data_IF_442006745232
#
_entry.id   IF_442006745232
#
_cell.length_a   1.000
_cell.length_b   1.000
_cell.length_c   1.000
_cell.angle_alpha   90.00
_cell.angle_beta   90.00
_cell.angle_gamma   90.00
#
_symmetry.space_group_name_H-M   'P 1'
#
loop_
_entity.id
_entity.type
_entity.pdbx_description
1 polymer ?
#
# COMPACT_ATOMS: atom_id res chain seq x y z
N UNK A 1 -40.08 -22.74 -3.38
CA UNK A 1 -39.27 -21.36 -3.44
C UNK A 1 -37.74 -22.35 -2.94
N UNK A 2 -37.20 -22.56 -3.36
CA UNK A 2 -35.56 -23.40 -2.96
C UNK A 2 -34.95 -22.58 -1.58
N UNK A 3 -35.25 -23.35 -0.50
CA UNK A 3 -34.74 -22.42 0.54
C UNK A 3 -32.84 -21.47 0.51
N UNK A 4 -33.01 -20.32 0.82
CA UNK A 4 -32.08 -19.84 1.01
C UNK A 4 -30.67 -20.68 1.29
N UNK A 5 -30.73 -21.77 1.86
CA UNK A 5 -29.02 -22.45 1.82
C UNK A 5 -28.63 -22.80 0.36
N UNK A 6 -29.81 -24.05 -0.29
CA UNK A 6 -30.06 -24.43 -1.11
C UNK A 6 -29.32 -23.18 -2.60
N UNK A 7 -29.74 -22.00 -2.47
CA UNK A 7 -29.24 -21.22 -3.41
C UNK A 7 -27.81 -20.42 -3.62
N UNK A 8 -27.52 -20.57 -1.77
CA UNK A 8 -26.28 -20.07 -1.70
C UNK A 8 -25.38 -21.71 -2.31
N UNK A 9 -25.35 -22.46 -2.20
CA UNK A 9 -24.47 -24.07 -2.39
C UNK A 9 -24.57 -23.56 -3.96
N UNK A 10 -25.90 -23.08 -4.76
CA UNK A 10 -25.63 -23.42 -6.12
C UNK A 10 -24.70 -22.21 -6.54
N UNK A 11 -24.55 -21.31 -6.20
CA UNK A 11 -23.69 -19.70 -6.47
C UNK A 11 -22.37 -20.41 -6.16
N UNK A 12 -22.15 -21.07 -5.13
CA UNK A 12 -20.75 -22.02 -4.79
C UNK A 12 -20.23 -22.86 -5.94
N UNK A 13 -21.35 -23.97 -6.49
CA UNK A 13 -20.85 -24.86 -7.40
C UNK A 13 -21.00 -24.12 -8.69
N UNK A 14 -21.03 -22.70 -8.96
CA UNK A 14 -20.81 -22.23 -10.05
C UNK A 14 -19.96 -21.91 -9.94
N UNK A 15 -19.33 -20.92 -9.18
CA UNK A 15 -17.70 -20.79 -8.78
C UNK A 15 -16.57 -22.00 -9.16
N UNK A 16 -16.85 -23.23 -8.85
CA UNK A 16 -16.23 -24.19 -8.78
C UNK A 16 -16.46 -24.44 -10.15
N UNK A 17 -17.02 -24.54 -10.80
CA UNK A 17 -17.36 -24.87 -12.14
C UNK A 17 -16.97 -23.98 -13.31
N UNK A 18 -16.24 -22.69 -12.83
CA UNK A 18 -15.53 -21.71 -13.53
C UNK A 18 -16.95 -20.89 -14.11
N UNK A 19 -18.10 -21.21 -13.79
CA UNK A 19 -18.98 -20.37 -14.42
C UNK A 19 -19.84 -19.22 -13.85
N UNK A 20 -19.06 -19.03 -12.74
CA UNK A 20 -19.14 -17.58 -12.61
C UNK A 20 -17.93 -17.31 -11.43
N UNK A 21 -17.25 -16.07 -11.47
CA UNK A 21 -16.10 -15.63 -10.41
C UNK A 21 -17.08 -15.65 -9.33
N UNK A 22 -15.79 -15.44 -7.89
CA UNK A 22 -16.32 -15.06 -6.84
C UNK A 22 -17.09 -13.53 -6.72
N UNK A 23 -16.74 -12.91 -7.37
CA UNK A 23 -17.33 -11.58 -7.25
C UNK A 23 -18.67 -11.50 -7.82
N UNK A 24 -19.16 -12.22 -8.82
CA UNK A 24 -20.26 -12.02 -9.64
C UNK A 24 -21.26 -12.86 -8.75
N UNK A 25 -20.57 -13.77 -8.02
CA UNK A 25 -21.62 -14.84 -6.98
C UNK A 25 -21.85 -14.13 -6.25
N UNK A 26 -21.08 -13.36 -5.27
CA UNK A 26 -21.18 -12.10 -4.32
C UNK A 26 -22.59 -11.95 -4.61
N UNK A 27 -22.40 -10.69 -6.11
CA UNK A 27 -23.43 -9.98 -6.21
C UNK A 27 -24.47 -10.55 -6.67
N UNK A 28 -24.08 -11.71 -6.64
CA UNK A 28 -25.84 -12.56 -7.41
C UNK A 28 -26.69 -12.88 -5.13
N UNK A 29 -25.63 -13.21 -4.56
CA UNK A 29 -26.12 -13.52 -3.25
C UNK A 29 -26.44 -12.14 -2.39
N UNK A 30 -26.01 -11.15 -3.03
CA UNK A 30 -26.76 -9.75 -2.20
C UNK A 30 -27.79 -9.48 -2.86
N UNK A 31 -28.02 -9.88 -4.60
CA UNK A 31 -29.40 -9.85 -5.06
C UNK A 31 -30.29 -10.39 -4.43
N UNK A 32 -29.91 -11.67 -4.09
CA UNK A 32 -30.84 -12.61 -3.57
C UNK A 32 -31.09 -12.50 -2.41
N UNK A 33 -30.69 -11.70 -1.59
CA UNK A 33 -30.71 -11.38 0.29
C UNK A 33 -30.46 -12.52 1.13
N UNK A 34 -28.94 -13.31 0.18
CA UNK A 34 -28.17 -14.42 1.06
C UNK A 34 -27.56 -13.50 1.90
N UNK A 35 -26.84 -14.38 2.99
CA UNK A 35 -25.58 -13.74 3.47
C UNK A 35 -24.24 -14.16 2.73
N UNK A 36 -23.42 -12.76 2.77
CA UNK A 36 -21.69 -12.76 2.15
C UNK A 36 -21.15 -14.59 2.07
N UNK A 37 -21.07 -15.17 0.74
CA UNK A 37 -20.60 -16.18 0.81
C UNK A 37 -19.10 -16.47 0.88
N UNK A 38 -18.33 -15.39 0.99
CA UNK A 38 -16.76 -14.84 1.58
C UNK A 38 -17.45 -14.70 3.19
N UNK A 39 -16.86 -14.77 4.04
CA UNK A 39 -17.41 -14.60 5.68
C UNK A 39 -16.39 -14.51 6.50
N UNK A 40 -16.70 -13.52 7.34
CA UNK A 40 -15.43 -12.92 8.21
C UNK A 40 -16.56 -12.87 9.29
N UNK A 41 -16.18 -13.28 11.13
CA UNK A 41 -17.34 -13.12 11.89
C UNK A 41 -16.89 -12.00 12.14
N UNK A 42 -17.71 -11.05 13.06
CA UNK A 42 -17.89 -10.23 13.84
C UNK A 42 -16.26 -9.87 14.51
N UNK A 43 -15.62 -8.85 14.65
CA UNK A 43 -14.06 -8.37 15.29
C UNK A 43 -14.63 -8.39 16.89
N UNK A 44 -15.51 -8.10 16.88
CA UNK A 44 -16.08 -8.05 18.57
C UNK A 44 -16.39 -9.40 18.99
N UNK A 45 -16.90 -10.45 18.73
CA UNK A 45 -16.97 -11.75 18.87
C UNK A 45 -16.05 -12.64 19.20
N UNK A 46 -14.70 -12.03 18.58
CA UNK A 46 -13.56 -12.81 19.05
C UNK A 46 -12.27 -11.48 19.03
N UNK A 47 -12.84 -11.13 20.69
CA UNK A 47 -11.64 -10.42 21.50
C UNK A 47 -10.55 -10.91 22.09
N UNK A 48 -9.32 -10.93 21.10
CA UNK A 48 -8.05 -11.92 21.63
C UNK A 48 -7.75 -11.35 22.89
N UNK A 49 -8.00 -10.02 24.01
CA UNK A 49 -7.19 -9.70 24.65
C UNK A 49 -8.15 -10.56 26.19
N UNK A 50 -9.46 -10.57 25.74
CA UNK A 50 -10.01 -12.23 26.66
C UNK A 50 -9.43 -13.32 27.12
N UNK A 51 -8.62 -13.57 25.82
CA UNK A 51 -7.20 -15.19 26.32
C UNK A 51 -6.36 -14.94 27.89
N UNK A 52 -6.45 -15.87 28.23
CA UNK A 52 -5.19 -15.79 29.47
C UNK A 52 -4.10 -16.00 28.51
N UNK A 53 -4.00 -16.81 27.60
CA UNK A 53 -2.92 -17.36 27.05
C UNK A 53 -2.90 -17.41 25.49
N UNK A 54 -1.97 -17.04 24.56
CA UNK A 54 -1.99 -17.06 23.47
C UNK A 54 -0.90 -17.88 23.08
N UNK A 55 -1.28 -18.25 22.07
CA UNK A 55 -0.27 -19.02 20.54
C UNK A 55 1.04 -18.01 20.24
N UNK A 56 1.87 -19.18 19.97
CA UNK A 56 3.18 -17.95 19.52
C UNK A 56 2.51 -17.38 18.76
N UNK A 57 2.14 -17.50 17.24
CA UNK A 57 1.68 -16.39 16.58
C UNK A 57 0.93 -15.37 16.88
N UNK A 58 0.16 -15.36 17.70
CA UNK A 58 -0.77 -14.25 18.63
C UNK A 58 0.47 -13.79 19.18
N UNK A 59 1.37 -14.05 19.97
CA UNK A 59 2.54 -13.56 20.92
C UNK A 59 2.83 -12.79 19.86
N UNK A 60 3.79 -13.05 18.91
CA UNK A 60 4.67 -12.64 17.73
C UNK A 60 3.71 -11.55 17.41
N UNK A 61 2.84 -11.66 16.69
CA UNK A 61 1.25 -10.87 16.13
C UNK A 61 1.48 -9.14 17.27
N UNK A 62 1.43 -9.50 18.38
CA UNK A 62 1.70 -8.66 19.22
C UNK A 62 3.40 -7.75 19.97
N UNK A 63 3.64 -8.61 19.85
CA UNK A 63 5.61 -8.36 19.84
C UNK A 63 5.68 -7.48 18.58
N UNK A 64 5.12 -7.74 17.53
CA UNK A 64 5.32 -7.32 15.72
C UNK A 64 4.63 -5.66 15.71
N UNK A 65 3.50 -6.06 16.35
CA UNK A 65 2.53 -4.84 15.43
C UNK A 65 1.46 -3.96 17.01
N UNK A 66 1.77 -4.67 18.08
CA UNK A 66 1.07 -4.12 19.22
C UNK A 66 -0.23 -3.86 19.25
N UNK A 67 -1.24 -4.59 18.14
CA UNK A 67 -2.48 -4.30 17.96
C UNK A 67 -3.85 -5.32 18.47
N UNK A 68 -4.68 -5.00 18.87
CA UNK A 68 -5.81 -6.43 18.80
C UNK A 68 -5.95 -7.01 17.97
N UNK A 69 -6.11 -6.17 16.51
CA UNK A 69 -6.82 -6.41 15.36
C UNK A 69 -5.19 -7.85 14.70
N UNK A 70 -3.93 -7.42 15.01
CA UNK A 70 -3.26 -8.79 14.30
C UNK A 70 -3.08 -9.72 14.90
N UNK A 71 -3.15 -9.70 16.62
CA UNK A 71 -3.35 -10.82 17.18
C UNK A 71 -4.30 -11.88 17.01
N UNK A 72 -5.61 -10.85 16.71
CA UNK A 72 -6.62 -11.64 16.19
C UNK A 72 -6.87 -12.41 14.85
N UNK A 73 -6.19 -11.51 13.71
CA UNK A 73 -5.69 -12.24 12.51
C UNK A 73 -5.09 -13.45 12.70
N UNK A 74 -4.16 -13.38 13.61
CA UNK A 74 -3.27 -14.89 13.79
C UNK A 74 -3.75 -15.61 14.78
N UNK A 75 -5.30 -15.74 15.45
CA UNK A 75 -5.73 -16.59 16.51
C UNK A 75 -6.48 -17.45 15.45
N UNK A 76 -6.31 -18.87 15.73
CA UNK A 76 -6.98 -20.02 15.67
C UNK A 76 -8.30 -19.73 15.26
N UNK A 77 -8.99 -19.55 16.34
CA UNK A 77 -10.47 -19.61 16.45
C UNK A 77 -11.32 -18.98 15.59
N UNK A 78 -10.56 -17.54 15.88
CA UNK A 78 -10.90 -16.56 14.20
C UNK A 78 -10.97 -17.04 13.02
N UNK A 79 -9.57 -17.31 12.90
CA UNK A 79 -9.30 -17.94 11.75
C UNK A 79 -10.28 -18.97 10.97
N UNK A 80 -10.44 -19.92 11.90
CA UNK A 80 -11.33 -21.45 11.24
C UNK A 80 -12.77 -20.65 10.86
N UNK A 81 -13.45 -19.88 11.06
CA UNK A 81 -14.79 -19.02 11.21
C UNK A 81 -14.65 -18.09 9.66
N UNK A 82 -13.09 -17.76 9.40
CA UNK A 82 -13.22 -16.89 8.10
C UNK A 82 -13.43 -18.06 7.50
N UNK A 83 -13.66 -17.68 6.16
CA UNK A 83 -14.04 -18.11 4.70
C UNK A 83 -14.03 -17.37 3.88
N UNK A 84 -12.80 -17.79 2.75
CA UNK A 84 -12.92 -16.78 2.04
C UNK A 84 -12.48 -18.16 0.36
N UNK A 85 -12.63 -17.19 -0.60
CA UNK A 85 -12.30 -17.77 -2.31
C UNK A 85 -10.40 -18.12 -2.26
N UNK A 86 -10.45 -19.21 -2.59
CA UNK A 86 -8.84 -19.44 -3.05
C UNK A 86 -8.85 -19.86 -4.63
N UNK A 87 -7.77 -19.49 -5.25
CA UNK A 87 -7.46 -19.78 -6.74
C UNK A 87 -6.62 -20.63 -6.55
N UNK A 88 -6.83 -22.13 -7.28
CA UNK A 88 -6.28 -22.79 -7.27
C UNK A 88 -6.18 -23.56 -8.90
N UNK A 89 -4.59 -23.91 -8.83
CA UNK A 89 -3.90 -24.26 -10.36
C UNK A 89 -3.76 -25.45 -10.05
N UNK A 90 -3.76 -26.27 -9.15
CA UNK A 90 -2.88 -27.97 -8.95
C UNK A 90 -4.00 -28.21 -8.09
N UNK A 91 -5.09 -28.33 -7.30
CA UNK A 91 -6.53 -28.99 -6.61
C UNK A 91 -7.02 -29.88 -7.48
N UNK A 92 -7.29 -29.58 -9.02
CA UNK A 92 -8.12 -30.44 -9.88
C UNK A 92 -7.33 -30.94 -10.92
N UNK A 93 -7.67 -31.88 -11.51
CA UNK A 93 -7.19 -33.15 -12.39
C UNK A 93 -6.61 -32.57 -13.59
N UNK A 94 -5.52 -32.60 -14.19
CA UNK A 94 -4.84 -31.68 -14.89
C UNK A 94 -5.99 -31.11 -16.08
N UNK A 95 -5.56 -29.52 -16.34
CA UNK A 95 -6.97 -28.88 -16.90
C UNK A 95 -8.33 -28.36 -16.49
N UNK A 96 -8.02 -27.96 -15.17
CA UNK A 96 -9.29 -27.36 -14.32
C UNK A 96 -8.31 -26.49 -13.22
N UNK A 97 -7.88 -25.21 -13.64
CA UNK A 97 -8.03 -24.03 -12.78
C UNK A 97 -9.38 -23.66 -12.31
N UNK A 98 -9.22 -23.17 -11.23
CA UNK A 98 -10.30 -22.41 -10.75
C UNK A 98 -10.63 -21.81 -9.25
N UNK A 99 -11.64 -20.94 -8.69
CA UNK A 99 -11.88 -20.82 -7.58
C UNK A 99 -12.33 -22.02 -6.45
N UNK A 100 -11.89 -22.08 -5.48
CA UNK A 100 -12.58 -22.85 -4.57
C UNK A 100 -12.77 -22.16 -2.99
N UNK A 101 -13.31 -22.58 -1.94
CA UNK A 101 -14.39 -21.61 -1.00
C UNK A 101 -13.01 -22.68 0.28
N UNK A 102 -12.20 -21.79 0.93
CA UNK A 102 -12.16 -22.58 1.99
C UNK A 102 -11.81 -21.40 3.49
N UNK A 103 -11.90 -22.28 4.49
CA UNK A 103 -11.20 -21.72 5.88
C UNK A 103 -9.87 -21.20 6.16
N UNK A 104 -9.71 -20.27 6.48
CA UNK A 104 -8.71 -19.84 6.96
C UNK A 104 -7.57 -21.29 7.34
N UNK A 105 -6.20 -21.85 7.35
CA UNK A 105 -5.33 -22.53 7.44
C UNK A 105 -5.14 -21.57 9.00
N UNK A 106 -5.40 -22.60 10.27
CA UNK A 106 -4.27 -22.26 11.63
C UNK A 106 -3.61 -21.50 11.29
N UNK A 107 -3.11 -20.64 11.99
CA UNK A 107 -2.16 -19.71 12.14
C UNK A 107 -0.77 -20.37 12.20
N UNK A 108 0.55 -19.91 11.99
CA UNK A 108 1.89 -20.39 12.36
C UNK A 108 2.60 -19.02 12.15
N UNK A 109 4.34 -19.11 12.46
CA UNK A 109 5.11 -18.58 12.24
C UNK A 109 5.36 -18.14 11.42
N UNK A 110 5.35 -18.97 10.23
CA UNK A 110 5.45 -19.34 8.89
C UNK A 110 4.83 -18.61 8.22
N UNK A 111 3.73 -18.94 8.43
CA UNK A 111 2.47 -17.82 7.52
C UNK A 111 2.34 -16.59 8.14
N UNK A 112 2.34 -16.36 9.21
CA UNK A 112 3.16 -14.69 9.56
C UNK A 112 4.41 -14.14 9.28
N UNK A 113 5.21 -14.75 9.23
CA UNK A 113 6.59 -14.40 8.35
C UNK A 113 6.22 -13.77 6.65
N UNK A 114 4.87 -14.46 6.13
CA UNK A 114 4.65 -14.78 4.72
C UNK A 114 4.08 -13.80 4.43
N UNK A 115 3.03 -13.21 5.50
CA UNK A 115 2.27 -12.24 5.22
C UNK A 115 2.70 -11.05 5.27
N UNK A 116 4.21 -10.67 6.59
CA UNK A 116 4.85 -9.49 6.33
C UNK A 116 5.30 -9.25 4.81
N UNK A 117 5.74 -10.08 3.80
CA UNK A 117 6.18 -10.07 3.10
C UNK A 117 5.51 -9.82 1.77
N UNK A 118 4.53 -10.45 2.15
CA UNK A 118 3.10 -10.22 0.82
C UNK A 118 2.43 -8.99 1.14
N UNK A 119 1.98 -8.85 2.34
CA UNK A 119 1.97 -7.18 2.93
C UNK A 119 2.70 -6.22 2.77
N UNK A 120 4.02 -5.75 1.61
CA UNK A 120 4.82 -5.34 1.20
C UNK A 120 4.14 -2.77 1.23
N UNK A 121 4.48 -2.96 2.07
CA UNK A 121 4.27 -1.06 2.49
C UNK A 121 2.73 -1.66 3.15
N UNK A 122 2.44 -1.78 4.23
CA UNK A 122 1.16 -1.19 5.29
C UNK A 122 1.73 0.48 5.90
N UNK A 123 0.97 1.00 6.14
CA UNK A 123 0.62 2.56 6.90
C UNK A 123 0.91 2.30 8.57
N UNK A 124 2.13 1.24 8.67
CA UNK A 124 2.69 0.37 9.85
C UNK A 124 3.89 1.88 9.98
N UNK A 125 3.31 2.55 10.83
CA UNK A 125 4.68 3.54 12.24
C UNK A 125 6.14 2.68 11.70
N UNK A 126 7.11 3.00 11.02
CA UNK A 126 8.19 2.82 10.84
C UNK A 126 8.90 2.76 12.01
N UNK A 127 8.49 3.51 13.35
CA UNK A 127 9.28 3.94 14.55
C UNK A 127 8.55 2.62 15.59
N UNK A 128 7.73 2.06 15.37
CA UNK A 128 7.40 0.77 16.18
C UNK A 128 7.28 -0.56 15.64
N UNK A 129 7.30 -0.58 14.16
CA UNK A 129 7.19 -1.93 13.04
C UNK A 129 8.61 -2.62 14.26
N UNK A 130 8.30 -3.74 14.55
CA UNK A 130 9.55 -4.36 14.53
C UNK A 130 9.24 -5.93 13.62
N UNK A 131 9.80 -5.89 12.28
CA UNK A 131 10.07 -6.93 12.06
C UNK A 131 9.46 -8.62 12.87
N UNK A 132 8.95 -9.41 11.81
CA UNK A 132 7.91 -10.18 12.44
C UNK A 132 9.56 -11.46 12.52
N UNK A 133 10.49 -11.49 11.94
CA UNK A 133 11.54 -11.87 12.36
C UNK A 133 12.44 -11.60 13.63
N UNK A 134 12.48 -10.40 14.01
CA UNK A 134 12.79 -9.43 15.23
C UNK A 134 11.84 -9.67 16.06
N UNK A 135 10.90 -9.82 15.65
CA UNK A 135 9.43 -10.37 17.17
C UNK A 135 9.77 -11.47 17.48
N UNK A 136 10.17 -12.53 16.85
CA UNK A 136 10.29 -14.08 17.20
C UNK A 136 11.57 -13.98 17.75
N UNK A 137 12.67 -13.35 17.52
CA UNK A 137 13.87 -13.16 18.33
C UNK A 137 13.72 -12.35 19.63
N UNK A 138 12.73 -11.89 19.67
CA UNK A 138 12.40 -10.99 20.99
C UNK A 138 11.95 -11.74 21.56
N UNK A 139 10.62 -12.56 21.27
CA UNK A 139 9.80 -13.52 22.07
C UNK A 139 11.19 -14.25 22.94
N UNK A 140 11.51 -15.16 21.95
CA UNK A 140 12.34 -15.98 22.46
C UNK A 140 13.48 -15.85 23.01
N UNK A 141 13.64 -14.40 23.74
CA UNK A 141 15.07 -14.00 24.41
C UNK A 141 14.22 -13.75 26.14
N UNK A 142 12.91 -13.15 25.91
CA UNK A 142 12.25 -13.08 26.95
C UNK A 142 11.78 -14.51 27.68
N UNK A 143 11.86 -15.04 27.08
CA UNK A 143 11.07 -16.18 27.46
C UNK A 143 12.69 -17.39 27.81
N UNK A 144 13.69 -16.93 26.96
CA UNK A 144 15.01 -17.04 27.88
C UNK A 144 15.62 -17.04 29.15
N UNK A 145 15.36 -15.44 29.07
CA UNK A 145 15.03 -14.72 30.24
C UNK A 145 14.56 -14.73 30.98
N UNK A 146 13.65 -15.54 31.72
CA UNK A 146 12.29 -15.83 32.56
C UNK A 146 11.81 -14.56 32.35
N UNK A 147 11.13 -14.20 31.40
CA UNK A 147 10.56 -12.48 31.58
C UNK A 147 9.01 -13.19 32.22
N UNK A 148 8.77 -14.46 31.56
CA UNK A 148 7.43 -15.16 31.41
C UNK A 148 7.88 -16.53 30.91
N UNK A 149 7.04 -17.71 31.20
CA UNK A 149 6.40 -18.63 31.54
C UNK A 149 5.91 -19.47 30.07
N UNK A 150 6.78 -19.98 29.10
CA UNK A 150 5.75 -20.69 28.32
C UNK A 150 5.20 -22.12 28.82
N UNK A 151 4.22 -22.39 28.46
CA UNK A 151 3.47 -24.17 28.66
C UNK A 151 3.70 -24.49 26.89
N UNK A 152 3.87 -26.11 26.84
CA UNK A 152 3.27 -26.86 25.83
C UNK A 152 2.60 -28.36 26.36
N UNK A 153 2.11 -28.83 25.58
CA UNK A 153 1.85 -30.26 25.21
C UNK A 153 3.15 -30.74 24.95
N UNK A 154 3.49 -31.75 25.88
CA UNK A 154 4.72 -32.68 25.75
C UNK A 154 4.65 -33.95 24.55
N UNK A 155 5.15 -33.83 23.80
CA UNK A 155 4.91 -35.06 22.72
C UNK A 155 4.71 -36.67 23.58
N UNK A 156 5.61 -37.23 24.15
CA UNK A 156 5.22 -38.67 24.24
C UNK A 156 4.18 -39.02 25.50
N UNK A 157 3.54 -38.12 26.91
CA UNK A 157 3.30 -38.21 27.71
C UNK A 157 1.94 -37.07 27.14
N UNK A 158 1.94 -36.18 26.53
CA UNK A 158 0.68 -35.61 26.03
C UNK A 158 -0.34 -34.46 27.06
N UNK A 159 0.92 -34.52 28.08
CA UNK A 159 0.18 -33.38 29.15
C UNK A 159 0.90 -32.16 28.48
N UNK A 160 0.09 -31.36 29.18
CA UNK A 160 0.90 -29.21 29.11
C UNK A 160 1.53 -29.54 30.71
N UNK A 161 3.10 -28.91 29.98
CA UNK A 161 3.82 -28.64 30.38
C UNK A 161 4.38 -27.36 31.04
N UNK A 162 4.99 -26.73 32.09
CA UNK A 162 5.40 -25.19 32.10
C UNK A 162 6.84 -25.85 31.40
N UNK A 163 7.64 -24.75 30.27
CA UNK A 163 8.42 -25.03 29.41
C UNK A 163 9.51 -23.94 30.45
N UNK A 164 10.36 -24.82 31.13
CA UNK A 164 11.14 -23.77 32.11
C UNK A 164 12.49 -22.93 31.07
N UNK A 165 13.17 -21.80 31.53
CA UNK A 165 14.06 -21.18 30.51
C UNK A 165 15.63 -21.97 30.58
N UNK A 166 16.06 -22.79 31.02
CA UNK A 166 16.90 -24.22 31.10
C UNK A 166 16.83 -25.11 29.75
N UNK A 167 14.87 -25.57 29.88
CA UNK A 167 14.83 -26.46 29.24
C UNK A 167 14.84 -25.68 27.40
N UNK A 168 14.18 -24.62 27.22
CA UNK A 168 14.06 -23.48 26.39
C UNK A 168 15.53 -23.44 25.41
N UNK A 169 17.16 -23.60 26.64
CA UNK A 169 18.41 -23.66 25.36
C UNK A 169 18.31 -24.60 24.62
N UNK A 170 18.22 -25.65 24.93
CA UNK A 170 18.08 -26.86 23.86
C UNK A 170 16.65 -26.93 23.06
N UNK A 171 15.91 -26.16 23.16
CA UNK A 171 14.94 -26.29 22.06
C UNK A 171 15.14 -25.40 21.05
N UNK A 172 14.30 -25.48 19.96
CA UNK A 172 14.57 -24.35 18.61
C UNK A 172 12.91 -24.58 18.17
N UNK A 173 12.42 -23.09 17.65
CA UNK A 173 11.12 -23.54 17.44
C UNK A 173 11.12 -24.24 15.73
N UNK A 174 10.33 -24.97 15.29
CA UNK A 174 10.26 -25.70 13.89
C UNK A 174 8.64 -25.75 13.59
N UNK A 175 8.41 -26.58 12.24
CA UNK A 175 7.27 -26.80 11.88
C UNK A 175 6.66 -28.16 12.43
N UNK A 176 5.76 -29.18 12.07
CA UNK A 176 5.00 -29.62 11.91
C UNK A 176 3.71 -30.13 11.64
N UNK A 177 3.41 -30.72 10.24
CA UNK A 177 2.11 -30.59 10.09
C UNK A 177 1.22 -28.91 10.26
N UNK A 178 1.43 -28.16 9.83
CA UNK A 178 1.62 -26.74 9.63
C UNK A 178 1.31 -26.11 11.04
N UNK A 179 1.75 -26.32 12.16
CA UNK A 179 1.47 -26.47 13.70
C UNK A 179 3.09 -25.81 13.82
N UNK A 180 3.42 -24.28 14.49
CA UNK A 180 4.48 -24.34 15.20
C UNK A 180 4.46 -25.39 16.54
N UNK A 181 6.07 -25.80 16.72
CA UNK A 181 6.70 -26.86 17.16
C UNK A 181 7.88 -26.52 18.41
N UNK A 182 8.36 -27.46 19.00
CA UNK A 182 9.42 -27.12 19.36
C UNK A 182 10.23 -28.41 19.43
N UNK A 183 11.28 -28.48 18.81
CA UNK A 183 12.44 -29.50 18.66
C UNK A 183 13.51 -29.36 19.05
N UNK A 184 13.69 -30.87 20.23
CA UNK A 184 15.41 -30.54 20.51
C UNK A 184 16.11 -30.48 19.76
N UNK A 185 17.33 -29.62 19.82
CA UNK A 185 18.26 -29.10 19.33
C UNK A 185 19.24 -30.32 18.98
N UNK A 186 18.91 -30.94 17.80
CA UNK A 186 20.31 -31.89 17.42
C UNK A 186 21.72 -31.36 16.75
N UNK A 187 22.86 -31.67 17.10
CA UNK A 187 24.16 -31.35 16.94
C UNK A 187 24.24 -31.39 15.02
N UNK A 188 23.53 -32.44 14.19
CA UNK A 188 22.88 -32.24 13.14
C UNK A 188 21.83 -32.76 12.46
N UNK A 189 21.33 -31.98 11.64
CA UNK A 189 19.64 -31.88 11.05
C UNK A 189 18.68 -31.56 12.03
N UNK A 190 17.61 -32.13 11.62
CA UNK A 190 16.46 -31.91 12.90
C UNK A 190 15.64 -32.69 13.60
N UNK A 191 16.01 -32.43 14.86
CA UNK A 191 15.47 -32.64 15.76
C UNK A 191 13.74 -33.43 15.89
N UNK A 192 13.83 -34.33 17.04
CA UNK A 192 12.76 -34.48 17.46
C UNK A 192 11.75 -33.15 17.98
N UNK A 193 10.56 -33.96 17.77
CA UNK A 193 9.57 -32.91 18.47
C UNK A 193 9.16 -32.87 19.41
N UNK A 194 9.79 -32.28 20.80
CA UNK A 194 9.58 -32.14 21.82
C UNK A 194 8.04 -31.65 22.68
N UNK A 195 7.69 -30.34 21.85
CA UNK A 195 6.98 -29.31 22.41
C UNK A 195 5.90 -29.16 21.03
N UNK A 196 4.39 -29.57 21.30
CA UNK A 196 3.70 -28.67 20.79
C UNK A 196 2.54 -28.15 21.48
N UNK A 197 1.57 -27.19 20.60
CA UNK A 197 0.11 -26.08 21.40
C UNK A 197 0.80 -25.29 22.29
N UNK A 198 2.05 -24.82 21.67
CA UNK A 198 2.81 -23.70 22.44
C UNK A 198 2.17 -22.27 22.70
N UNK A 199 2.26 -22.21 24.42
CA UNK A 199 1.03 -20.97 24.76
C UNK A 199 2.20 -20.08 25.61
N UNK A 200 1.77 -18.99 25.65
CA UNK A 200 2.29 -18.08 26.42
C UNK A 200 1.63 -17.13 27.65
N UNK A 201 1.33 -16.78 28.83
CA UNK A 201 0.17 -15.92 29.08
C UNK A 201 0.78 -14.62 28.51
N UNK A 202 -0.80 -14.13 28.37
CA UNK A 202 -1.04 -12.45 27.18
C UNK A 202 -0.69 -11.43 28.33
N UNK A 203 -1.00 -11.81 29.40
CA UNK A 203 -0.38 -10.60 30.94
C UNK A 203 1.29 -10.61 30.55
N UNK A 204 1.94 -12.07 30.43
CA UNK A 204 3.29 -11.70 30.89
C UNK A 204 4.06 -10.51 29.54
N UNK A 205 3.44 -11.47 28.35
CA UNK A 205 3.90 -10.94 26.60
C UNK A 205 3.47 -9.09 27.19
N UNK A 206 2.39 -8.67 27.23
CA UNK A 206 1.46 -7.76 27.10
C UNK A 206 2.56 -7.00 27.91
N UNK A 207 2.76 -7.55 29.22
CA UNK A 207 3.56 -6.56 30.30
C UNK A 207 4.72 -6.40 30.02
N UNK A 208 5.64 -7.09 29.41
CA UNK A 208 7.09 -6.86 28.81
C UNK A 208 6.66 -6.09 27.53
N UNK A 209 5.89 -6.08 26.61
CA UNK A 209 5.94 -5.29 25.17
C UNK A 209 4.48 -4.41 25.54
N UNK A 210 4.25 -3.45 26.36
CA UNK A 210 3.47 -2.50 26.75
C UNK A 210 2.38 -2.23 25.33
N UNK A 211 1.39 -1.73 25.41
CA UNK A 211 0.38 -1.37 24.21
C UNK A 211 1.29 -0.17 23.64
N UNK A 212 0.96 -0.64 22.42
CA UNK A 212 1.31 0.85 21.47
C UNK A 212 0.84 2.13 21.73
N UNK A 213 1.48 3.16 22.57
CA UNK A 213 0.81 4.36 23.17
C UNK A 213 0.44 4.43 21.75
N UNK A 214 -1.23 4.87 21.63
CA UNK A 214 -1.90 5.51 20.12
C UNK A 214 -0.93 6.86 20.11
N UNK A 215 -0.36 6.88 19.21
CA UNK A 215 0.31 8.06 18.99
C UNK A 215 -0.29 8.64 18.82
N UNK A 216 -1.45 9.38 19.59
CA UNK A 216 -2.35 11.04 18.65
C UNK A 216 -0.68 11.23 18.22
N UNK A 217 -0.37 11.45 17.24
CA UNK A 217 -0.05 12.34 16.29
C UNK A 217 -1.49 12.18 15.49
N UNK A 218 -2.15 13.20 15.64
CA UNK A 218 -3.46 13.21 14.83
C UNK A 218 -2.70 13.51 13.60
N UNK A 219 -3.17 12.81 12.51
CA UNK A 219 -3.04 12.51 11.61
C UNK A 219 -3.01 13.89 10.65
N UNK A 220 -2.07 14.81 10.45
CA UNK A 220 -1.84 15.86 9.68
C UNK A 220 -1.78 15.39 8.36
N UNK A 221 -2.49 16.36 7.72
CA UNK A 221 -2.67 16.84 5.97
C UNK A 221 -0.82 17.26 5.56
N UNK A 222 -0.62 16.50 4.71
CA UNK A 222 0.62 16.81 3.95
C UNK A 222 0.46 18.85 3.66
N UNK A 223 1.57 19.36 3.20
CA UNK A 223 1.21 20.53 2.46
C UNK A 223 0.40 20.69 1.34
N UNK A 224 -0.51 21.27 1.27
CA UNK A 224 -1.42 21.41 0.06
C UNK A 224 -0.68 22.20 -1.31
N UNK A 225 -0.15 20.93 -2.30
CA UNK A 225 -0.15 21.36 -3.38
C UNK A 225 -0.88 22.11 -4.55
N UNK A 226 -0.70 23.23 -5.00
CA UNK A 226 -1.32 23.82 -5.92
C UNK A 226 -1.63 23.48 -7.36
N UNK A 227 -2.77 23.31 -7.58
CA UNK A 227 -2.46 22.99 -9.34
C UNK A 227 -2.47 24.37 -10.40
N UNK A 228 -0.96 25.17 -9.72
CA UNK A 228 -0.22 26.30 -10.71
C UNK A 228 0.95 25.71 -11.32
N UNK A 229 0.92 26.18 -12.51
CA UNK A 229 1.89 26.25 -13.53
C UNK A 229 1.37 25.02 -14.65
N UNK A 230 2.47 24.79 -15.48
CA UNK A 230 2.33 23.79 -15.99
C UNK A 230 2.48 22.58 -15.69
N UNK A 231 2.28 21.54 -16.00
CA UNK A 231 2.85 20.14 -15.89
C UNK A 231 1.87 19.20 -15.09
N UNK A 232 2.31 17.95 -14.33
CA UNK A 232 1.35 16.86 -13.23
C UNK A 232 1.97 17.39 -12.38
N UNK A 233 0.52 16.77 -11.20
CA UNK A 233 0.70 16.63 -10.29
C UNK A 233 0.24 15.03 -9.94
N UNK A 234 0.21 14.78 -8.61
CA UNK A 234 -0.03 13.48 -7.94
C UNK A 234 -1.36 13.19 -7.59
N UNK A 235 -1.97 12.25 -7.90
CA UNK A 235 -3.82 11.77 -7.93
C UNK A 235 -4.12 12.47 -6.41
N UNK A 236 -3.59 11.75 -5.51
CA UNK A 236 -3.71 12.20 -3.80
C UNK A 236 -3.44 13.65 -3.99
N UNK A 237 -2.80 14.56 -4.46
CA UNK A 237 -2.56 15.86 -4.31
C UNK A 237 -3.60 16.53 -5.17
N UNK A 238 -4.39 16.16 -5.86
CA UNK A 238 -6.24 16.81 -6.39
C UNK A 238 -6.94 16.32 -5.70
N UNK A 239 -6.76 14.92 -5.02
CA UNK A 239 -7.96 14.38 -4.03
C UNK A 239 -8.02 15.38 -2.84
N UNK A 240 -6.80 15.94 -2.35
CA UNK A 240 -6.52 16.56 -1.60
C UNK A 240 -7.00 18.25 -1.80
N UNK A 241 -7.27 18.89 -2.66
CA UNK A 241 -7.07 19.89 -3.52
C UNK A 241 -8.65 20.15 -3.19
N UNK A 242 -9.40 18.75 -3.67
CA UNK A 242 -11.11 19.16 -3.59
C UNK A 242 -11.64 18.78 -2.43
N UNK A 243 -10.78 18.01 -1.25
CA UNK A 243 -11.47 17.66 -0.10
C UNK A 243 -10.89 18.87 0.79
N UNK A 244 -10.00 19.74 0.40
CA UNK A 244 -9.70 20.97 1.41
C UNK A 244 -10.58 22.35 0.45
N UNK A 245 -11.39 22.07 -0.25
CA UNK A 245 -11.70 22.98 -1.12
C UNK A 245 -10.13 23.88 -1.68
N UNK A 246 -9.45 23.84 -1.92
CA UNK A 246 -8.11 24.50 -2.41
C UNK A 246 -7.89 25.15 -0.74
N UNK A 247 -7.80 24.46 0.82
CA UNK A 247 -7.01 24.90 1.83
C UNK A 247 -7.87 25.38 2.20
N UNK A 248 -8.86 25.56 1.88
CA UNK A 248 -10.23 26.57 2.78
C UNK A 248 -10.87 25.57 4.16
N UNK A 249 -10.76 24.78 3.78
CA UNK A 249 -11.41 23.74 5.10
C UNK A 249 -10.29 22.67 5.41
N UNK A 250 -10.26 22.87 6.77
CA UNK A 250 -9.26 22.04 7.48
C UNK A 250 -10.40 21.04 8.21
N UNK A 251 -10.04 19.69 8.19
CA UNK A 251 -10.82 18.50 8.30
C UNK A 251 -9.61 17.29 9.25
N UNK A 252 -10.15 16.69 9.74
CA UNK A 252 -9.57 15.64 10.48
C UNK A 252 -9.08 14.15 9.28
N UNK A 253 -8.02 13.85 8.93
CA UNK A 253 -7.42 12.94 7.24
C UNK A 253 -8.28 11.90 8.14
N UNK A 254 -8.51 11.70 9.01
CA UNK A 254 -9.26 10.19 9.02
C UNK A 254 -11.05 10.10 9.18
N UNK A 255 -11.47 11.31 8.61
CA UNK A 255 -12.51 11.42 8.32
C UNK A 255 -13.01 10.96 6.92
N UNK A 256 -13.34 9.45 6.56
CA UNK A 256 -13.71 8.92 5.26
C UNK A 256 -14.43 9.36 4.41
N UNK A 257 -15.61 10.09 5.13
CA UNK A 257 -16.58 10.81 4.05
C UNK A 257 -15.95 11.71 3.25
N UNK A 258 -15.20 12.78 3.78
CA UNK A 258 -14.68 13.80 2.77
C UNK A 258 -13.64 13.84 2.07
N UNK A 259 -12.95 12.00 2.35
CA UNK A 259 -12.43 11.25 1.29
C UNK A 259 -13.08 10.81 -0.10
N UNK A 260 -14.00 10.06 0.78
CA UNK A 260 -15.51 10.08 -0.67
C UNK A 260 -15.69 10.48 -1.06
N UNK A 261 -16.35 11.67 -0.81
CA UNK A 261 -16.72 12.74 -1.84
C UNK A 261 -15.62 13.27 -2.53
N UNK A 262 -14.31 13.38 -2.33
CA UNK A 262 -13.07 14.10 -3.24
C UNK A 262 -12.96 12.83 -4.25
N UNK A 263 -12.77 11.73 -3.71
CA UNK A 263 -12.34 10.55 -4.69
C UNK A 263 -14.02 10.61 -5.65
N UNK A 264 -14.69 10.37 -4.91
CA UNK A 264 -16.37 10.01 -5.91
C UNK A 264 -16.29 11.42 -7.27
N UNK A 265 -15.69 12.35 -6.70
CA UNK A 265 -16.01 14.04 -7.95
C UNK A 265 -14.08 13.79 -8.88
N UNK A 266 -13.40 12.94 -8.08
CA UNK A 266 -12.37 12.88 -8.93
C UNK A 266 -12.53 11.98 -10.52
N UNK A 267 -12.70 10.78 -9.61
CA UNK A 267 -13.09 9.47 -10.36
C UNK A 267 -14.33 9.91 -11.33
N UNK A 268 -15.61 10.36 -10.98
CA UNK A 268 -16.53 10.44 -12.41
C UNK A 268 -15.96 11.14 -13.18
N UNK A 269 -14.93 12.34 -13.14
CA UNK A 269 -14.02 13.56 -14.10
C UNK A 269 -13.34 12.82 -15.19
N UNK A 270 -12.42 11.88 -14.63
CA UNK A 270 -11.64 10.85 -14.84
C UNK A 270 -12.56 9.48 -16.03
N UNK A 271 -13.27 9.50 -15.27
CA UNK A 271 -13.88 8.08 -15.93
C UNK A 271 -14.73 8.55 -17.25
N UNK A 272 -15.47 9.88 -17.10
CA UNK A 272 -15.76 10.55 -18.20
C UNK A 272 -14.95 11.18 -19.01
N UNK A 273 -13.86 10.90 -18.88
CA UNK A 273 -12.67 11.44 -20.23
C UNK A 273 -12.44 13.04 -20.27
N UNK A 274 -13.25 13.89 -18.85
CA UNK A 274 -13.04 14.97 -18.77
C UNK A 274 -11.08 15.44 -18.37
N UNK A 275 -10.91 14.35 -17.41
CA UNK A 275 -9.89 14.79 -17.25
C UNK A 275 -8.91 13.32 -17.73
N UNK A 276 -7.60 13.49 -17.86
CA UNK A 276 -6.68 12.59 -18.50
C UNK A 276 -5.77 12.48 -17.17
N UNK A 277 -5.80 11.00 -16.78
CA UNK A 277 -4.59 10.91 -16.06
C UNK A 277 -3.75 10.03 -16.79
N UNK A 278 -2.19 10.10 -16.29
CA UNK A 278 -0.91 9.45 -16.68
C UNK A 278 -0.46 8.14 -15.74
N UNK A 279 -0.34 6.93 -15.97
CA UNK A 279 0.17 6.22 -15.04
C UNK A 279 1.66 5.83 -15.56
N UNK A 280 2.24 4.94 -14.56
CA UNK A 280 3.82 4.66 -15.27
C UNK A 280 3.19 2.68 -15.43
N UNK A 281 3.93 2.68 -15.86
CA UNK A 281 3.93 1.06 -16.10
C UNK A 281 5.03 0.48 -17.09
N UNK A 282 5.45 -0.96 -17.12
CA UNK A 282 6.50 -1.16 -17.79
C UNK A 282 7.99 -0.13 -17.97
N UNK A 283 8.33 0.64 -16.48
CA UNK A 283 9.59 1.87 -16.92
C UNK A 283 9.17 2.88 -17.70
N UNK A 284 7.91 3.25 -18.27
CA UNK A 284 7.22 4.28 -18.95
C UNK A 284 6.16 4.75 -18.31
N UNK A 285 6.16 6.52 -18.73
CA UNK A 285 4.84 6.83 -18.29
C UNK A 285 3.73 7.11 -19.73
N UNK A 286 2.51 6.69 -19.45
CA UNK A 286 1.24 6.23 -20.75
C UNK A 286 0.48 6.76 -20.05
N UNK A 287 -0.66 7.40 -20.63
CA UNK A 287 -2.37 7.63 -20.50
C UNK A 287 -3.02 6.19 -20.32
N UNK A 288 -3.55 6.60 -18.93
CA UNK A 288 -4.37 5.48 -18.23
C UNK A 288 -5.86 5.81 -18.82
N UNK A 289 -5.90 4.62 -19.81
CA UNK A 289 -7.76 4.85 -20.21
C UNK A 289 -8.55 4.72 -18.89
N UNK A 290 -9.45 6.47 -19.38
CA UNK A 290 -10.34 6.99 -18.03
C UNK A 290 -11.18 6.12 -17.51
N UNK A 291 -12.05 5.21 -18.39
CA UNK A 291 -12.80 4.05 -17.76
C UNK A 291 -12.53 2.99 -17.22
N UNK A 292 -11.37 2.64 -16.93
CA UNK A 292 -10.64 1.78 -15.72
C UNK A 292 -10.92 2.34 -14.09
N UNK A 293 -11.55 3.85 -14.32
CA UNK A 293 -11.65 4.19 -12.99
C UNK A 293 -13.00 4.34 -12.37
N UNK A 294 -13.69 3.93 -13.84
CA UNK A 294 -15.46 3.79 -13.76
C UNK A 294 -16.13 2.60 -12.49
N UNK A 295 -16.61 2.96 -11.21
CA UNK A 295 -16.95 2.32 -10.38
C UNK A 295 -15.68 1.63 -9.62
N UNK A 296 -14.50 1.88 -9.99
CA UNK A 296 -13.22 1.56 -9.12
C UNK A 296 -13.73 1.74 -7.41
N UNK A 297 -13.61 0.85 -6.55
CA UNK A 297 -13.28 0.83 -5.02
C UNK A 297 -12.48 1.62 -4.61
N UNK A 298 -11.60 2.17 -3.86
CA UNK A 298 -10.81 3.21 -3.14
C UNK A 298 -10.11 2.46 -2.24
N UNK A 299 -9.14 2.42 -1.74
CA UNK A 299 -8.56 2.15 -0.22
C UNK A 299 -7.91 3.73 -0.51
N UNK A 300 -8.79 4.32 0.71
CA UNK A 300 -8.66 5.69 1.03
C UNK A 300 -7.05 6.25 1.90
N UNK A 301 -6.66 7.34 1.80
CA UNK A 301 -5.39 7.85 2.44
C UNK A 301 -6.07 7.54 3.80
N UNK A 302 -5.35 7.49 4.72
CA UNK A 302 -5.13 7.64 6.28
C UNK A 302 -5.59 6.69 6.98
N UNK A 303 -6.33 5.39 6.33
CA UNK A 303 -7.32 4.13 6.51
C UNK A 303 -6.58 3.33 6.32
N UNK A 304 -6.92 2.33 7.22
CA UNK A 304 -6.40 0.85 6.93
C UNK A 304 -7.27 -0.06 5.83
N UNK A 305 -6.50 -0.43 4.58
CA UNK A 305 -6.46 -0.51 3.21
C UNK A 305 -7.85 -2.38 3.55
N UNK A 306 -8.91 -2.20 3.33
CA UNK A 306 -9.97 -3.28 3.44
C UNK A 306 -9.16 -4.61 2.97
N UNK A 307 -9.03 -5.61 3.77
CA UNK A 307 -8.42 -7.07 2.89
C UNK A 307 -9.18 -7.51 1.79
N UNK A 308 -10.39 -7.45 1.21
CA UNK A 308 -11.35 -7.80 0.40
C UNK A 308 -11.20 -7.03 -0.43
N UNK A 309 -10.27 -5.97 -0.70
CA UNK A 309 -9.45 -5.67 -1.91
C UNK A 309 -8.35 -5.62 -2.38
N UNK A 310 -7.66 -6.22 -1.27
CA UNK A 310 -6.27 -6.89 -1.43
C UNK A 310 -6.44 -8.58 -2.06
N UNK A 311 -7.53 -8.96 -1.47
CA UNK A 311 -8.03 -10.28 -2.07
C UNK A 311 -8.61 -10.48 -3.17
N UNK A 312 -9.25 -9.20 -3.18
CA UNK A 312 -9.78 -9.58 -5.01
C UNK A 312 -9.44 -9.57 -6.12
N UNK A 313 -9.98 -9.86 -6.69
CA UNK A 313 -9.20 -9.51 -8.50
C UNK A 313 -9.55 -8.46 -8.87
N UNK A 314 -10.90 -7.93 -8.57
CA UNK A 314 -11.45 -6.63 -8.77
C UNK A 314 -9.88 -5.17 -8.85
N UNK A 315 -9.84 -4.62 -10.21
CA UNK A 315 -9.30 -3.47 -10.11
C UNK A 315 -9.24 -2.69 -8.84
N UNK A 316 -8.52 -2.25 -7.94
CA UNK A 316 -9.04 -1.18 -7.39
C UNK A 316 -7.88 0.32 -7.16
N UNK A 317 -8.44 1.18 -6.87
CA UNK A 317 -7.22 2.48 -6.32
C UNK A 317 -7.08 2.07 -5.14
N UNK A 318 -5.26 1.85 -5.09
CA UNK A 318 -4.91 2.27 -3.72
C UNK A 318 -4.42 4.25 -3.64
N UNK A 319 -4.50 4.78 -2.86
CA UNK A 319 -4.13 6.19 -2.43
C UNK A 319 -3.00 6.08 -1.64
N UNK A 320 -2.00 6.80 -1.25
CA UNK A 320 -1.19 6.94 0.01
C UNK A 320 -1.33 8.89 -0.38
N UNK A 321 -0.70 9.13 1.24
CA UNK A 321 -0.46 10.62 1.14
C UNK A 321 0.80 11.16 0.66
N UNK A 322 0.53 12.33 -0.24
CA UNK A 322 1.48 12.31 -0.85
C UNK A 322 2.62 13.57 0.32
N UNK A 323 3.69 12.74 1.13
CA UNK A 323 4.32 13.76 2.17
C UNK A 323 5.85 14.02 1.56
N UNK A 324 6.48 13.05 0.60
CA UNK A 324 7.50 13.94 0.09
C UNK A 324 7.36 12.84 -2.05
N UNK A 325 8.66 13.70 -2.40
CA UNK A 325 9.15 12.75 -3.72
C UNK A 325 9.85 11.52 -3.10
N UNK A 326 10.51 10.98 -2.46
CA UNK A 326 11.09 10.04 -2.20
C UNK A 326 10.52 8.63 -1.85
N UNK A 327 9.09 8.96 -0.84
CA UNK A 327 8.34 7.61 -0.21
C UNK A 327 7.06 7.80 -1.64
N UNK A 328 6.67 8.23 -2.28
CA UNK A 328 6.11 8.04 -3.82
C UNK A 328 7.03 7.76 -4.87
N UNK A 329 7.98 7.49 -4.66
CA UNK A 329 8.77 7.04 -6.01
C UNK A 329 9.04 5.60 -5.25
N UNK A 330 8.88 5.42 -4.21
CA UNK A 330 9.45 3.87 -3.00
C UNK A 330 8.66 3.16 -2.84
N UNK A 331 6.84 3.42 -3.31
CA UNK A 331 5.74 2.81 -3.25
C UNK A 331 4.44 3.25 -2.70
N UNK A 332 4.81 4.68 -1.95
CA UNK A 332 3.94 4.92 -1.33
C UNK A 332 2.91 6.04 -2.39
N UNK A 333 2.38 5.71 -3.46
CA UNK A 333 1.74 6.69 -4.61
C UNK A 333 0.34 5.73 -4.29
N UNK A 334 -0.15 6.75 -5.30
CA UNK A 334 -1.78 6.30 -6.12
C UNK A 334 -2.02 5.57 -7.35
N UNK A 335 -1.98 4.10 -6.83
CA UNK A 335 -1.65 3.20 -8.09
C UNK A 335 -3.48 2.40 -8.22
N UNK A 336 -3.73 1.83 -9.31
CA UNK A 336 -4.39 1.14 -9.61
C UNK A 336 -4.17 -0.58 -9.57
N UNK A 337 -4.47 -1.33 -8.70
CA UNK A 337 -3.65 -2.33 -8.42
C UNK A 337 -4.78 -3.27 -8.69
N UNK A 338 -4.34 -4.73 -8.59
CA UNK A 338 -5.11 -6.48 -8.87
C UNK A 338 -4.33 -7.31 -7.72
N UNK A 339 -4.71 -8.14 -7.76
CA UNK A 339 -3.91 -9.29 -6.72
C UNK A 339 -2.47 -9.50 -7.08
N UNK A 340 -2.15 -9.57 -8.30
CA UNK A 340 -0.73 -9.73 -8.79
C UNK A 340 0.02 -8.24 -9.02
N UNK A 341 -0.22 -7.32 -8.21
CA UNK A 341 0.68 -6.15 -8.42
C UNK A 341 0.25 -4.91 -9.10
N UNK A 342 0.29 -3.88 -8.72
CA UNK A 342 0.14 -2.79 -9.89
C UNK A 342 -0.56 -2.93 -11.31
N UNK A 343 -0.86 -2.84 -11.84
CA UNK A 343 -1.46 -2.84 -13.36
C UNK A 343 -0.89 -1.00 -13.74
N UNK A 344 -1.09 0.00 -13.30
CA UNK A 344 -0.45 1.23 -13.21
C UNK A 344 -0.18 1.93 -11.95
N UNK A 345 0.81 2.54 -11.71
CA UNK A 345 1.74 2.99 -10.84
C UNK A 345 2.04 4.45 -11.32
N UNK A 346 2.10 5.32 -9.74
CA UNK A 346 2.44 6.82 -10.20
C UNK A 346 1.55 7.37 -10.82
N UNK A 347 0.44 7.51 -10.41
CA UNK A 347 -0.93 7.92 -11.13
C UNK A 347 -0.76 9.49 -11.09
N UNK A 348 -0.42 10.38 -11.88
CA UNK A 348 -0.83 11.59 -11.75
C UNK A 348 -1.65 12.72 -12.64
N UNK A 349 -1.71 13.98 -12.82
CA UNK A 349 -3.14 14.24 -13.78
C UNK A 349 -2.21 15.95 -13.92
N UNK A 350 -2.97 16.60 -15.06
CA UNK A 350 -2.73 17.52 -15.50
C UNK A 350 -2.93 18.49 -14.22
N UNK A 351 -1.65 19.59 -14.01
CA UNK A 351 -2.47 20.62 -13.02
C UNK A 351 -3.52 21.69 -13.97
N UNK A 352 -3.59 21.32 -15.09
CA UNK A 352 -4.35 22.69 -15.87
C UNK A 352 -5.47 22.27 -15.77
N UNK A 353 -5.72 20.98 -15.47
CA UNK A 353 -7.01 19.78 -15.71
C UNK A 353 -7.78 20.47 -14.27
N UNK A 354 -6.96 20.05 -13.16
CA UNK A 354 -7.16 20.26 -11.66
C UNK A 354 -7.86 21.68 -11.77
N UNK A 355 -6.70 22.60 -11.87
CA UNK A 355 -7.42 24.02 -11.86
C UNK A 355 -8.77 24.85 -12.75
N UNK A 356 -8.93 24.18 -13.99
CA UNK A 356 -9.77 24.41 -14.60
C UNK A 356 -11.33 23.92 -13.88
N UNK A 357 -11.51 22.75 -13.41
CA UNK A 357 -12.60 22.01 -12.77
C UNK A 357 -12.66 21.94 -11.34
N UNK A 358 -11.66 22.74 -10.90
CA UNK A 358 -11.88 23.11 -9.32
C UNK A 358 -11.31 24.16 -9.27
N UNK A 359 -11.88 25.43 -9.61
CA UNK A 359 -11.29 26.58 -9.09
C UNK A 359 -11.68 27.48 -8.03
N UNK A 360 -11.37 26.88 -6.92
CA UNK A 360 -12.05 27.48 -5.61
C UNK A 360 -10.94 28.67 -4.96
N UNK A 361 -11.74 29.49 -4.39
CA UNK A 361 -11.60 30.86 -3.99
C UNK A 361 -10.47 30.92 -2.74
N UNK A 362 -9.47 31.42 -3.51
CA UNK A 362 -7.96 31.08 -2.30
C UNK A 362 -8.27 32.19 -1.32
N UNK A 363 -8.42 31.69 0.03
CA UNK A 363 -8.43 32.36 1.60
C UNK A 363 -7.02 33.28 1.51
N UNK A 364 -7.10 34.42 1.57
CA UNK A 364 -5.84 35.15 2.03
C UNK A 364 -4.79 34.87 2.55
N UNK A 365 -3.09 35.30 2.08
CA UNK A 365 -1.91 34.88 2.51
C UNK A 365 -1.46 35.56 1.46
N UNK A 366 -1.21 37.04 1.47
CA UNK A 366 0.20 37.40 0.67
C UNK A 366 1.48 36.97 1.55
N UNK A 367 1.94 35.51 1.22
CA UNK A 367 3.62 35.61 1.36
C UNK A 367 4.14 35.97 0.27
N UNK A 368 5.20 36.87 0.88
CA UNK A 368 6.21 37.60 -0.37
C UNK A 368 6.40 35.92 -1.46
N UNK A 369 6.12 36.03 -2.54
CA UNK A 369 6.47 35.51 -3.64
C UNK A 369 8.21 34.72 -3.02
N UNK A 370 8.56 33.55 -3.38
CA UNK A 370 10.16 33.19 -3.67
C UNK A 370 10.41 33.75 -4.74
N UNK A 371 9.09 33.76 -5.74
CA UNK A 371 9.88 33.71 -7.56
C UNK A 371 8.77 34.52 -7.67
N UNK A 372 8.64 35.97 -7.68
CA UNK A 372 7.53 37.00 -7.75
C UNK A 372 7.37 36.90 -9.44
N UNK A 373 6.10 36.14 -10.27
CA UNK A 373 5.98 36.07 -11.39
C UNK A 373 5.47 37.18 -12.15
N UNK A 374 6.21 38.28 -11.82
CA UNK A 374 6.22 39.36 -12.79
C UNK A 374 6.80 39.30 -13.71
N UNK A 375 6.08 39.34 -14.88
CA UNK A 375 6.33 39.40 -15.97
C UNK A 375 6.94 41.22 -15.83
N UNK A 376 8.40 40.91 -15.88
CA UNK A 376 9.56 42.20 -15.72
C UNK A 376 9.70 42.36 -17.14
N UNK A 377 8.52 43.46 -17.24
CA UNK A 377 9.31 44.19 -18.55
C UNK A 377 10.44 45.05 -18.40
N UNK A 378 11.60 44.00 -18.72
CA UNK A 378 12.49 45.31 -19.49
C UNK A 378 12.67 45.68 -21.01
N UNK A 379 12.37 46.55 -21.35
CA UNK A 379 12.56 46.96 -22.91
C UNK A 379 14.28 47.13 -22.85
N UNK A 380 15.15 47.42 -24.02
CA UNK A 380 13.98 46.56 -25.36
C UNK A 380 15.07 45.38 -26.08
N UNK A 381 14.04 44.69 -26.48
CA UNK A 381 14.74 43.74 -27.68
C UNK A 381 14.58 42.13 -27.42
N UNK A 382 13.01 42.31 -27.74
CA UNK A 382 12.64 40.63 -27.93
C UNK A 382 12.41 40.08 -27.05
N UNK A 383 10.99 38.89 -26.44
CA UNK A 383 10.72 38.44 -25.55
C UNK A 383 11.78 36.86 -25.60
N UNK A 384 12.34 36.52 -24.41
CA UNK A 384 13.60 35.24 -24.49
C UNK A 384 12.96 34.07 -24.05
N UNK A 385 12.91 33.22 -24.90
CA UNK A 385 12.22 31.41 -24.50
C UNK A 385 13.30 31.21 -23.51
N UNK A 386 14.77 31.79 -23.17
CA UNK A 386 15.57 30.60 -23.00
C UNK A 386 14.97 30.17 -21.30
N UNK A 387 14.25 30.58 -20.65
CA UNK A 387 14.26 30.43 -19.27
C UNK A 387 12.98 29.02 -19.45
N UNK A 388 12.27 28.71 -20.73
CA UNK A 388 11.78 27.37 -20.41
C UNK A 388 12.57 26.31 -20.85
N UNK A 389 13.74 26.50 -21.54
CA UNK A 389 14.86 26.00 -21.94
C UNK A 389 15.95 25.62 -20.68
N UNK A 390 15.99 26.54 -20.22
CA UNK A 390 16.85 26.33 -18.60
C UNK A 390 16.52 25.32 -18.23
N UNK A 391 15.05 25.59 -17.74
CA UNK A 391 14.15 24.81 -16.82
C UNK A 391 13.93 23.49 -17.42
N UNK A 392 13.56 23.06 -18.56
CA UNK A 392 14.11 21.91 -19.40
C UNK A 392 15.14 20.95 -18.90
N UNK A 393 16.35 21.89 -19.55
CA UNK A 393 17.49 21.33 -18.98
C UNK A 393 18.05 20.89 -17.71
N UNK A 394 17.16 21.46 -17.23
CA UNK A 394 17.13 21.17 -15.69
C UNK A 394 16.47 19.87 -15.18
N UNK A 395 15.88 19.68 -15.30
CA UNK A 395 14.42 18.42 -15.47
C UNK A 395 15.15 17.09 -16.18
N UNK A 396 16.00 17.56 -17.32
CA UNK A 396 16.59 16.56 -18.26
C UNK A 396 18.34 16.06 -17.07
N UNK A 397 18.50 16.77 -17.08
CA UNK A 397 19.81 16.46 -16.13
C UNK A 397 19.08 15.62 -14.44
N UNK A 398 18.07 16.42 -13.98
CA UNK A 398 17.74 15.40 -12.69
C UNK A 398 17.61 13.75 -12.93
N UNK A 399 17.07 13.71 -14.08
CA UNK A 399 16.34 12.32 -14.75
C UNK A 399 17.81 11.69 -15.74
N UNK A 400 18.97 12.15 -15.26
CA UNK A 400 19.96 11.68 -16.08
C UNK A 400 19.93 10.88 -18.03
N UNK A 401 18.90 12.32 -18.08
CA UNK A 401 18.21 11.85 -19.68
C UNK A 401 19.12 12.79 -20.51
N UNK A 402 20.07 13.71 -20.25
CA UNK A 402 20.75 14.24 -20.98
C UNK A 402 21.59 13.57 -22.29
N UNK A 403 21.21 14.66 -23.19
CA UNK A 403 22.47 14.08 -24.31
C UNK A 403 23.84 13.98 -24.27
N UNK A 404 24.99 13.08 -24.38
CA UNK A 404 26.23 12.31 -24.28
C UNK A 404 26.96 13.74 -25.07
N UNK A 405 26.47 14.55 -25.53
CA UNK A 405 27.39 16.06 -25.79
C UNK A 405 26.54 17.43 -25.86
N UNK A 406 26.82 18.50 -25.74
CA UNK A 406 25.97 20.05 -25.52
C UNK A 406 25.40 20.04 -27.02
N UNK A 407 26.50 19.84 -28.25
CA UNK A 407 26.23 20.18 -29.34
C UNK A 407 24.78 19.19 -29.72
N UNK A 408 24.34 17.75 -29.25
CA UNK A 408 23.16 17.36 -29.32
C UNK A 408 22.24 17.79 -28.53
N UNK A 409 22.43 17.90 -27.05
CA UNK A 409 21.47 18.39 -26.24
C UNK A 409 20.86 19.92 -26.49
N UNK A 410 21.88 20.85 -27.33
CA UNK A 410 21.34 21.89 -27.81
C UNK A 410 20.18 22.07 -28.73
N UNK A 411 20.67 20.84 -29.71
CA UNK A 411 20.05 20.50 -31.00
C UNK A 411 18.05 19.75 -30.17
N UNK A 412 18.49 19.15 -29.58
CA UNK A 412 17.32 18.78 -28.51
C UNK A 412 16.25 19.22 -28.33
N UNK A 413 16.79 20.29 -27.27
CA UNK A 413 16.28 21.29 -26.87
C UNK A 413 15.81 22.56 -27.60
N UNK A 414 16.18 22.93 -28.66
CA UNK A 414 15.76 23.51 -29.96
C UNK A 414 14.52 22.99 -30.73
N UNK A 415 14.19 21.81 -30.69
CA UNK A 415 13.37 21.00 -31.15
C UNK A 415 12.37 20.72 -30.21
N UNK A 416 12.64 20.42 -28.91
CA UNK A 416 11.67 20.70 -27.91
C UNK A 416 10.44 21.90 -27.58
N UNK A 417 11.31 22.74 -27.62
CA UNK A 417 11.20 24.26 -27.82
C UNK A 417 9.84 24.12 -28.75
N UNK A 418 10.25 23.93 -29.71
CA UNK A 418 9.39 24.15 -30.95
C UNK A 418 7.83 23.50 -30.98
N UNK A 419 8.26 22.28 -30.79
CA UNK A 419 6.83 21.47 -30.30
C UNK A 419 6.36 21.36 -29.03
N UNK A 420 6.94 21.60 -27.88
CA UNK A 420 6.48 22.19 -26.69
C UNK A 420 5.98 23.24 -26.50
N UNK A 421 6.58 24.46 -27.29
CA UNK A 421 6.14 25.38 -27.54
C UNK A 421 6.18 26.43 -28.31
N UNK A 422 5.12 26.28 -29.44
CA UNK A 422 5.18 26.44 -30.32
C UNK A 422 4.82 27.74 -30.70
N UNK A 423 4.44 28.40 -29.42
CA UNK A 423 3.92 30.06 -29.70
C UNK A 423 5.15 30.95 -28.98
N UNK A 424 5.78 29.77 -28.45
CA UNK A 424 7.16 30.60 -28.05
C UNK A 424 8.20 31.24 -28.83
N UNK A 425 9.24 32.16 -29.01
CA UNK A 425 9.94 33.18 -29.78
C UNK A 425 11.02 31.81 -29.92
N UNK A 426 11.16 30.82 -31.42
CA UNK A 426 12.31 29.82 -31.73
C UNK A 426 14.17 30.38 -30.97
N UNK A 427 14.63 29.08 -30.11
CA UNK A 427 16.01 29.57 -29.98
C UNK A 427 16.58 28.35 -30.65
N UNK A 428 18.05 29.39 -31.82
CA UNK A 428 19.11 28.67 -32.42
C UNK A 428 19.55 27.51 -31.19
N UNK A 429 20.08 26.06 -31.77
CA UNK A 429 20.88 25.15 -30.68
C UNK A 429 21.83 26.32 -30.83
N UNK A 430 22.57 26.71 -30.93
CA UNK A 430 24.12 27.59 -30.74
C UNK A 430 23.31 28.63 -29.83
N UNK A 431 22.28 29.52 -29.88
CA UNK A 431 22.15 30.29 -28.37
C UNK A 431 21.90 29.03 -27.19
N UNK A 432 21.21 28.10 -27.32
CA UNK A 432 21.31 27.42 -26.00
C UNK A 432 22.50 26.89 -25.64
N UNK A 433 23.03 26.09 -26.68
CA UNK A 433 24.65 25.94 -26.29
C UNK A 433 25.39 27.18 -25.47
N UNK A 434 25.54 28.48 -26.21
CA UNK A 434 26.23 29.40 -25.41
C UNK A 434 25.64 29.52 -23.98
N UNK A 435 24.57 29.56 -23.61
CA UNK A 435 23.69 29.77 -22.49
C UNK A 435 24.36 28.43 -21.57
N UNK A 436 24.20 27.35 -22.24
CA UNK A 436 24.04 26.29 -20.79
C UNK A 436 25.28 25.28 -20.54
N UNK A 437 26.58 25.68 -21.81
CA UNK A 437 27.66 25.31 -21.82
C UNK A 437 28.13 25.16 -20.19
N UNK A 438 27.93 26.04 -19.36
CA UNK A 438 28.50 26.00 -17.65
C UNK A 438 27.80 24.87 -17.27
N UNK A 439 26.37 24.90 -17.09
CA UNK A 439 25.84 24.26 -16.32
C UNK A 439 25.74 22.42 -16.80
N UNK A 440 26.46 22.41 -18.09
CA UNK A 440 26.09 21.06 -19.06
C UNK A 440 27.42 20.43 -18.12
N UNK A 441 28.75 21.25 -18.49
CA UNK A 441 29.92 20.82 -17.76
C UNK A 441 30.06 20.73 -16.16
N UNK A 442 29.30 21.31 -15.52
CA UNK A 442 29.01 21.08 -13.94
C UNK A 442 28.04 19.54 -13.83
N UNK A 443 26.99 19.27 -14.66
CA UNK A 443 26.26 18.28 -14.58
C UNK A 443 27.38 16.74 -15.01
N UNK A 444 28.24 17.12 -16.07
CA UNK A 444 29.04 16.01 -16.48
C UNK A 444 30.14 15.49 -15.44
N UNK A 445 30.75 16.75 -14.62
CA UNK A 445 31.34 16.43 -13.98
C UNK A 445 31.52 15.56 -12.49
N UNK A 446 29.86 15.95 -12.20
CA UNK A 446 29.40 15.26 -11.06
C UNK A 446 28.93 14.06 -11.42
N UNK A 447 28.85 13.15 -12.71
CA UNK A 447 28.51 12.37 -12.86
C UNK A 447 29.44 11.40 -12.83
N UNK A 448 31.00 11.87 -12.62
CA UNK A 448 31.93 10.63 -12.53
C UNK A 448 32.36 10.38 -10.80
#
# INVERSE_FOLDING_TARGET
>A
MPSGPAKRDDLIACVIAGTLSPAEAEAEAARLGLRAIEYRPDPNDFDPMQEQFWTLPMAVAWVAYRTAETVRENWDKYRLECVHWLYSDQLKAPGRSGFDLFHFAPANLRRLKMAEKLEEVRDLDPDYLMPVSNAIDALWQALRGSCFEASGIERESGKREIIDALRLQDLVFGEDEHRDVMRQRAPIGIGPVRYTDITVPMGGVRGHWGVRPLATRQAKLPDLMRPDGLGVMPLYCAAQWIATEGGTIDFDPTDLDRWRAAYGELLARISSDEMKVIGFRDGMREPVPGYQFAGVKVSYPFADTPIALVLSDEMYLQSYAYTCEKDWLEGLDDSLLKHRGPKWARLVLLRADVAKLWPFAQAGGDLPDPYPLTYRSGGPGRPSSMHLVEAEFRRRCALATVEVSMAKESVYLAAWLRSAHPTAPPLTPKTIQNRLLSAFRAHAASGK
#
